data_IF_047172401417
#
_entry.id   IF_047172401417
#
_cell.length_a   1.000
_cell.length_b   1.000
_cell.length_c   1.000
_cell.angle_alpha   90.00
_cell.angle_beta   90.00
_cell.angle_gamma   90.00
#
_symmetry.space_group_name_H-M   'P 1'
#
loop_
_entity.id
_entity.type
_entity.pdbx_description
1 polymer ?
#
# COMPACT_ATOMS: atom_id res chain seq x y z
N UNK A 1 10.39 -20.87 5.44
CA UNK A 1 10.70 -21.72 5.80
C UNK A 1 9.78 -22.60 4.86
N UNK A 2 8.67 -22.59 4.60
CA UNK A 2 7.74 -22.92 3.44
C UNK A 2 8.38 -22.95 2.44
N UNK A 3 8.87 -21.71 1.82
CA UNK A 3 9.62 -21.64 0.33
C UNK A 3 10.24 -22.52 0.32
N UNK A 4 11.29 -23.04 0.93
CA UNK A 4 12.45 -23.84 0.60
C UNK A 4 11.70 -25.22 0.43
N UNK A 5 10.35 -25.92 1.01
CA UNK A 5 10.24 -27.24 0.97
C UNK A 5 9.43 -27.30 -0.46
N UNK A 6 8.48 -26.34 -0.81
CA UNK A 6 7.54 -25.87 -1.64
C UNK A 6 8.87 -26.00 -3.31
N UNK A 7 10.25 -24.99 -2.97
CA UNK A 7 10.89 -25.56 -4.25
C UNK A 7 11.61 -27.32 -4.75
N UNK A 8 11.57 -28.02 -3.18
CA UNK A 8 12.25 -29.02 -3.27
C UNK A 8 11.25 -30.05 -3.69
N UNK A 9 9.92 -30.19 -3.74
CA UNK A 9 8.47 -30.71 -3.86
C UNK A 9 8.08 -30.47 -5.47
N UNK A 10 8.50 -29.45 -5.87
CA UNK A 10 8.17 -28.68 -7.32
C UNK A 10 9.10 -29.53 -8.76
N UNK A 11 10.80 -29.55 -8.06
CA UNK A 11 12.23 -30.17 -8.50
C UNK A 11 12.00 -31.65 -8.61
N UNK A 12 10.45 -32.12 -8.07
CA UNK A 12 10.48 -33.58 -7.92
C UNK A 12 9.31 -34.42 -8.72
N UNK A 13 8.12 -33.20 -9.22
CA UNK A 13 7.23 -33.16 -10.02
C UNK A 13 7.54 -32.78 -11.11
N UNK A 14 8.32 -32.04 -11.87
CA UNK A 14 9.22 -31.56 -13.03
C UNK A 14 9.63 -33.15 -13.43
N UNK A 15 10.43 -34.12 -12.70
CA UNK A 15 10.63 -35.24 -13.13
C UNK A 15 9.44 -36.20 -13.34
N UNK A 16 8.13 -36.31 -13.29
CA UNK A 16 7.36 -36.89 -13.62
C UNK A 16 6.55 -36.93 -15.24
N UNK A 17 7.44 -35.41 -15.56
CA UNK A 17 6.86 -35.17 -17.34
C UNK A 17 5.00 -35.18 -17.42
N UNK A 18 4.32 -34.53 -16.68
CA UNK A 18 2.87 -34.77 -16.72
C UNK A 18 2.44 -33.95 -17.24
N UNK A 19 2.40 -33.25 -18.33
CA UNK A 19 1.79 -32.26 -18.84
C UNK A 19 0.71 -31.17 -18.33
N UNK A 20 -0.19 -32.04 -17.79
CA UNK A 20 -1.26 -31.14 -17.14
C UNK A 20 -1.05 -31.02 -16.14
N UNK A 21 -0.10 -31.34 -15.25
CA UNK A 21 0.46 -30.89 -14.05
C UNK A 21 1.47 -29.16 -14.18
N UNK A 22 2.31 -29.59 -14.97
CA UNK A 22 2.79 -28.46 -15.76
C UNK A 22 2.24 -26.97 -15.74
N UNK A 23 1.21 -27.39 -16.35
CA UNK A 23 0.11 -26.68 -16.99
C UNK A 23 -0.39 -25.61 -15.86
N UNK A 24 -0.65 -26.59 -14.83
CA UNK A 24 -1.87 -26.17 -13.65
C UNK A 24 -0.82 -25.46 -12.84
N UNK A 25 0.44 -25.53 -12.63
CA UNK A 25 1.64 -25.37 -11.72
C UNK A 25 2.50 -23.69 -12.45
N UNK A 26 2.26 -23.31 -13.66
CA UNK A 26 2.20 -22.42 -14.66
C UNK A 26 1.55 -21.59 -14.67
N UNK A 27 -0.11 -22.06 -13.99
CA UNK A 27 -1.38 -20.99 -14.08
C UNK A 27 -1.13 -20.83 -12.36
N UNK A 28 -0.92 -21.60 -11.23
CA UNK A 28 -0.22 -21.38 -9.82
C UNK A 28 0.71 -20.01 -9.72
N UNK A 29 1.82 -20.31 -10.34
CA UNK A 29 2.61 -19.09 -10.44
C UNK A 29 2.38 -18.11 -10.98
N UNK A 30 1.33 -18.21 -11.62
CA UNK A 30 1.23 -16.69 -12.38
C UNK A 30 -0.05 -16.19 -11.34
N UNK A 31 -0.75 -17.15 -11.00
CA UNK A 31 -1.69 -16.39 -10.10
C UNK A 31 -0.76 -15.75 -8.70
N UNK A 32 0.14 -16.58 -8.14
CA UNK A 32 0.53 -15.68 -6.86
C UNK A 32 1.24 -14.94 -7.38
N UNK A 33 2.57 -14.37 -8.78
CA UNK A 33 2.66 -13.46 -9.07
C UNK A 33 1.88 -11.98 -8.91
N UNK A 34 0.62 -12.52 -9.70
CA UNK A 34 -0.45 -11.40 -10.04
C UNK A 34 -0.97 -10.56 -8.72
N UNK A 35 -0.94 -12.19 -7.37
CA UNK A 35 -1.26 -11.36 -6.14
C UNK A 35 -0.06 -10.60 -5.42
N UNK A 36 1.27 -10.77 -5.65
CA UNK A 36 1.87 -9.89 -4.88
C UNK A 36 1.76 -9.11 -5.84
N UNK A 37 2.52 -8.64 -7.39
CA UNK A 37 2.01 -7.83 -7.57
C UNK A 37 0.75 -6.76 -7.07
N UNK A 38 -0.40 -7.42 -7.30
CA UNK A 38 -1.34 -6.70 -6.84
C UNK A 38 -1.02 -5.98 -5.20
N UNK A 39 -0.77 -6.79 -4.43
CA UNK A 39 -0.34 -6.14 -2.82
C UNK A 39 0.93 -5.24 -3.14
N UNK A 40 1.85 -4.84 -3.75
CA UNK A 40 2.69 -4.10 -4.03
C UNK A 40 1.86 -3.11 -4.45
N UNK A 41 1.10 -2.92 -5.72
CA UNK A 41 0.35 -1.95 -6.28
C UNK A 41 -0.66 -1.22 -5.00
N UNK A 42 -1.61 -2.05 -4.41
CA UNK A 42 -2.15 -1.16 -2.98
C UNK A 42 -1.43 -0.41 -2.25
N UNK A 43 0.12 -1.05 -2.07
CA UNK A 43 1.17 -0.38 -0.86
C UNK A 43 1.25 1.09 -1.42
N UNK A 44 1.78 1.03 -2.58
CA UNK A 44 2.40 2.39 -3.83
C UNK A 44 0.76 3.37 -4.06
N UNK A 45 0.14 3.50 -3.39
CA UNK A 45 -1.05 4.25 -3.79
C UNK A 45 -1.07 5.48 -3.24
N UNK A 46 -0.23 5.68 -1.71
CA UNK A 46 -0.82 6.38 -0.96
C UNK A 46 1.02 6.79 -0.25
N UNK A 47 1.51 7.09 -1.83
CA UNK A 47 3.35 7.13 -0.89
C UNK A 47 4.03 8.53 -0.55
N UNK A 48 3.20 9.73 -0.67
CA UNK A 48 3.57 10.92 -0.99
C UNK A 48 4.56 11.45 0.42
N UNK A 49 4.16 10.71 1.57
CA UNK A 49 4.22 10.95 2.65
C UNK A 49 4.60 9.77 4.02
N UNK A 50 4.11 8.64 3.27
CA UNK A 50 3.87 7.68 4.40
C UNK A 50 5.95 7.11 4.31
N UNK A 51 6.18 6.80 5.58
CA UNK A 51 7.22 6.42 5.78
C UNK A 51 8.49 7.67 6.81
N UNK A 52 7.90 8.80 6.15
CA UNK A 52 8.29 10.34 6.71
C UNK A 52 8.03 10.62 8.49
N UNK A 53 8.93 11.17 8.89
CA UNK A 53 9.07 12.06 10.07
C UNK A 53 8.36 13.36 10.00
N UNK A 54 7.08 13.26 9.87
CA UNK A 54 6.34 14.62 10.61
C UNK A 54 5.58 15.30 11.53
N UNK A 55 5.40 16.24 12.01
CA UNK A 55 4.59 17.39 12.79
C UNK A 55 3.51 17.47 12.10
N UNK A 56 2.59 16.81 12.87
CA UNK A 56 1.12 17.60 12.70
C UNK A 56 0.54 18.41 14.02
N UNK A 57 -0.03 19.86 14.00
CA UNK A 57 -0.49 20.21 14.01
C UNK A 57 -1.86 20.33 14.05
N UNK A 58 -2.87 20.15 15.22
CA UNK A 58 -3.86 19.68 15.78
C UNK A 58 -4.68 21.45 16.31
N UNK A 59 -6.12 21.35 15.62
CA UNK A 59 -6.82 22.78 15.75
C UNK A 59 -7.00 23.05 16.94
N UNK A 60 -7.03 22.02 18.51
CA UNK A 60 -7.19 22.59 19.38
C UNK A 60 -5.85 22.93 20.59
N UNK A 61 -5.06 23.27 19.24
CA UNK A 61 -3.27 23.43 19.85
C UNK A 61 -2.49 22.43 20.44
N UNK A 62 -2.89 21.28 20.45
CA UNK A 62 -2.04 19.79 20.41
C UNK A 62 -1.11 19.93 19.25
N UNK A 63 -0.23 19.25 19.26
CA UNK A 63 0.71 18.66 18.25
C UNK A 63 1.10 17.33 18.11
N UNK A 64 1.06 16.29 17.01
CA UNK A 64 1.97 15.09 17.50
C UNK A 64 2.99 14.82 15.93
N UNK A 65 4.13 14.49 16.64
CA UNK A 65 5.43 14.58 16.11
C UNK A 65 5.92 13.04 16.01
N UNK A 66 5.78 12.43 14.72
CA UNK A 66 5.78 10.72 14.42
C UNK A 66 5.84 10.34 12.81
N UNK A 67 6.19 8.97 12.70
CA UNK A 67 6.07 8.76 10.97
C UNK A 67 4.80 8.72 10.86
N UNK A 68 4.13 8.85 9.39
CA UNK A 68 3.19 8.35 8.79
C UNK A 68 3.29 7.28 8.63
N UNK A 69 2.41 6.34 8.63
CA UNK A 69 2.05 4.84 8.52
C UNK A 69 1.10 5.14 7.64
N UNK A 70 -0.37 5.92 7.55
CA UNK A 70 -1.35 6.29 6.36
C UNK A 70 -2.14 7.12 6.51
N UNK A 71 -2.32 8.00 5.20
CA UNK A 71 -3.07 9.46 5.15
C UNK A 71 -4.16 9.07 3.79
N UNK A 72 -5.28 9.55 4.43
CA UNK A 72 -6.71 9.26 3.50
C UNK A 72 -6.78 10.25 3.11
N UNK A 73 -7.67 10.26 2.04
CA UNK A 73 -8.60 11.24 0.89
C UNK A 73 -9.35 11.91 1.67
N UNK A 74 -9.07 11.76 3.20
CA UNK A 74 -9.89 12.80 3.91
C UNK A 74 -9.15 13.71 4.88
N UNK A 75 -8.13 13.36 4.83
CA UNK A 75 -6.48 13.33 6.00
C UNK A 75 -7.01 12.98 6.92
N UNK A 76 -7.63 11.45 7.12
CA UNK A 76 -6.96 11.18 8.47
C UNK A 76 -6.13 10.60 8.20
N UNK A 77 -5.48 10.73 9.75
CA UNK A 77 -3.72 10.16 9.47
C UNK A 77 -3.56 9.30 10.85
N UNK A 78 -2.93 7.89 9.96
CA UNK A 78 -2.53 7.42 11.37
C UNK A 78 -0.88 7.13 11.56
N UNK A 79 -0.27 7.71 12.75
CA UNK A 79 1.11 8.00 13.28
C UNK A 79 1.62 6.66 13.92
N UNK A 80 3.04 6.41 13.72
CA UNK A 80 3.68 5.55 14.71
C UNK A 80 4.82 6.41 15.34
N UNK A 81 4.94 5.85 16.44
CA UNK A 81 6.09 6.42 17.25
C UNK A 81 5.99 7.56 17.66
N UNK A 82 4.93 8.17 18.34
CA UNK A 82 4.84 9.72 18.47
C UNK A 82 4.74 9.96 19.59
N UNK A 83 5.39 11.57 19.61
CA UNK A 83 5.52 12.38 20.89
C UNK A 83 4.18 13.76 20.33
N UNK A 84 3.43 12.88 21.34
CA UNK A 84 2.22 14.12 21.69
C UNK A 84 2.67 15.01 22.49
N UNK A 85 2.30 16.63 21.57
CA UNK A 85 2.63 17.95 22.78
C UNK A 85 0.94 18.11 22.88
N UNK A 86 0.90 18.18 24.43
CA UNK A 86 -0.49 19.11 24.33
C UNK A 86 -0.27 20.82 24.51
N UNK A 87 -1.44 20.80 24.21
CA UNK A 87 -2.03 22.45 24.17
C UNK A 87 -0.83 23.47 25.58
N UNK A 88 -0.83 22.64 26.82
CA UNK A 88 0.00 22.86 27.87
C UNK A 88 1.20 22.61 27.61
N UNK A 89 2.15 21.88 26.34
CA UNK A 89 3.42 21.76 26.48
C UNK A 89 4.02 20.19 27.25
N UNK A 90 2.63 19.64 28.20
CA UNK A 90 3.04 18.75 28.16
C UNK A 90 3.42 17.54 27.22
N UNK A 91 4.08 16.70 27.45
CA UNK A 91 4.92 15.53 26.09
C UNK A 91 4.55 14.16 26.71
N UNK A 92 3.92 13.24 25.94
CA UNK A 92 3.68 12.11 25.82
C UNK A 92 3.69 11.18 24.82
N UNK A 93 4.65 9.81 25.25
CA UNK A 93 4.97 8.83 23.88
C UNK A 93 4.32 8.05 23.75
N UNK A 94 3.80 7.74 22.80
CA UNK A 94 2.51 7.02 21.84
C UNK A 94 3.09 6.39 21.02
N UNK A 95 2.78 4.80 20.95
CA UNK A 95 3.32 3.62 19.80
C UNK A 95 2.61 3.73 18.51
N UNK A 96 1.20 4.35 18.41
CA UNK A 96 0.39 4.75 17.59
C UNK A 96 -0.32 5.85 18.02
N UNK A 97 -1.09 6.96 16.88
CA UNK A 97 -2.07 7.58 16.97
C UNK A 97 -2.71 8.02 16.14
N UNK A 98 -3.70 7.75 15.95
CA UNK A 98 -4.89 7.97 14.96
C UNK A 98 -5.44 9.54 15.17
N UNK A 99 -5.07 10.78 13.87
CA UNK A 99 -5.95 11.76 14.48
C UNK A 99 -6.96 11.84 13.03
N UNK A 100 -8.21 12.72 13.05
CA UNK A 100 -9.00 12.38 12.03
C UNK A 100 -8.85 13.57 11.55
N UNK A 101 -9.06 13.57 10.35
CA UNK A 101 -8.93 14.90 9.32
C UNK A 101 -9.32 15.84 9.89
N UNK A 102 -10.94 16.14 10.21
CA UNK A 102 -11.55 17.34 10.85
C UNK A 102 -10.76 18.07 11.95
N UNK A 103 -9.85 17.41 12.85
CA UNK A 103 -8.93 17.80 13.71
C UNK A 103 -7.95 18.60 13.42
N UNK A 104 -7.41 18.14 12.08
CA UNK A 104 -5.61 18.43 11.28
C UNK A 104 -5.95 19.86 11.27
N UNK A 105 -5.21 21.09 11.52
CA UNK A 105 -4.36 22.22 11.32
C UNK A 105 -3.36 22.54 10.15
N UNK A 106 -2.50 21.88 10.54
CA UNK A 106 -0.81 21.68 9.21
C UNK A 106 -0.59 20.46 9.27
N UNK A 107 0.22 20.09 8.44
CA UNK A 107 1.03 19.47 8.33
C UNK A 107 1.93 19.09 7.89
N UNK A 108 3.43 19.62 8.56
CA UNK A 108 4.76 19.64 8.39
C UNK A 108 5.33 18.82 7.24
N UNK A 109 5.35 19.60 6.69
CA UNK A 109 6.33 18.69 4.63
C UNK A 109 7.59 18.70 5.09
N UNK A 110 8.32 17.65 4.99
CA UNK A 110 10.01 17.32 5.16
C UNK A 110 10.76 18.30 4.42
N UNK A 111 11.96 18.38 4.73
CA UNK A 111 12.83 19.56 3.45
C UNK A 111 12.84 18.60 2.78
N UNK A 112 13.38 16.97 2.70
CA UNK A 112 13.56 16.20 1.46
C UNK A 112 12.74 15.74 0.66
N UNK A 113 11.21 16.28 0.63
CA UNK A 113 10.18 16.02 0.59
C UNK A 113 10.38 17.32 -1.07
N UNK A 114 10.23 16.56 -1.86
CA UNK A 114 10.16 17.24 -3.36
C UNK A 114 8.48 17.40 -3.88
N UNK A 115 7.77 18.13 -3.12
CA UNK A 115 6.33 17.93 -3.08
C UNK A 115 5.52 18.17 -4.66
N UNK A 116 6.25 18.69 -5.28
CA UNK A 116 6.07 18.78 -6.97
C UNK A 116 6.01 17.28 -7.50
N UNK A 117 7.24 16.66 -7.30
CA UNK A 117 7.24 15.43 -8.35
C UNK A 117 6.33 14.15 -6.85
N UNK A 118 6.29 14.72 -5.85
CA UNK A 118 5.21 13.62 -5.29
C UNK A 118 3.86 13.60 -5.78
N UNK A 119 3.41 15.16 -6.01
CA UNK A 119 1.92 15.39 -6.80
C UNK A 119 2.11 14.61 -7.59
N UNK A 120 2.85 14.90 -8.90
CA UNK A 120 3.22 14.58 -9.84
C UNK A 120 2.84 12.82 -10.23
N UNK A 121 3.45 12.23 -9.20
CA UNK A 121 3.98 10.31 -9.26
C UNK A 121 2.26 10.22 -8.72
N UNK A 122 1.86 10.82 -7.79
CA UNK A 122 0.33 10.21 -7.16
C UNK A 122 -0.61 10.28 -8.53
N UNK A 123 -0.76 11.75 -9.27
CA UNK A 123 -1.29 11.86 -10.04
C UNK A 123 -1.58 11.03 -11.12
N UNK A 124 -0.23 10.73 -11.48
CA UNK A 124 0.09 9.32 -12.32
C UNK A 124 -0.48 7.73 -11.79
N UNK A 125 -0.06 7.42 -10.98
CA UNK A 125 -0.79 6.25 -10.65
C UNK A 125 -2.26 6.25 -10.27
N UNK A 126 -2.81 7.14 -10.20
CA UNK A 126 -4.63 7.51 -10.47
C UNK A 126 -4.81 7.47 -12.10
N UNK A 127 -4.19 7.73 -12.35
CA UNK A 127 -4.49 8.08 -14.35
C UNK A 127 -4.19 6.81 -14.45
N UNK A 128 -3.59 5.92 -14.30
CA UNK A 128 -2.99 4.50 -14.54
C UNK A 128 -4.47 3.70 -13.81
N UNK A 129 -4.44 3.34 -13.11
CA UNK A 129 -5.58 2.86 -12.43
C UNK A 129 -6.82 3.28 -12.88
N UNK A 130 -7.49 4.42 -13.32
CA UNK A 130 -8.41 4.68 -13.84
C UNK A 130 -8.52 4.20 -14.99
N UNK A 131 -7.00 4.27 -16.01
CA UNK A 131 -7.04 3.83 -17.59
C UNK A 131 -7.19 2.44 -17.50
N UNK A 132 -6.90 0.94 -16.42
CA UNK A 132 -6.65 -0.30 -16.48
C UNK A 132 -8.15 -1.39 -16.84
N UNK A 133 -9.14 -0.08 -16.61
CA UNK A 133 -10.38 -0.94 -17.60
C UNK A 133 -11.01 -0.77 -18.76
N UNK A 134 -10.10 0.21 -19.72
CA UNK A 134 -9.75 0.13 -21.43
C UNK A 134 -10.37 -1.05 -21.82
N UNK A 135 -12.14 -1.00 -22.22
CA UNK A 135 -12.51 -2.08 -23.24
C UNK A 135 -11.49 -3.25 -24.18
N UNK A 136 -11.52 -3.92 -23.30
CA UNK A 136 -11.64 -5.13 -23.84
C UNK A 136 -10.28 -6.23 -23.00
N UNK A 137 -9.53 -5.55 -21.92
CA UNK A 137 -8.19 -5.96 -21.65
C UNK A 137 -8.32 -6.75 -20.02
N UNK A 138 -9.56 -6.90 -19.74
CA UNK A 138 -10.41 -7.59 -18.21
C UNK A 138 -10.45 -8.60 -18.46
N UNK A 139 -10.54 -9.36 -17.75
CA UNK A 139 -10.38 -11.12 -17.39
C UNK A 139 -11.47 -11.60 -18.38
N UNK A 140 -11.34 -12.63 -19.91
CA UNK A 140 -11.63 -13.29 -20.14
C UNK A 140 -12.77 -14.43 -19.46
N UNK A 141 -14.06 -13.91 -19.87
CA UNK A 141 -15.24 -14.89 -19.05
C UNK A 141 -15.26 -15.81 -19.98
N UNK A 142 -15.07 -17.07 -19.29
CA UNK A 142 -14.90 -18.25 -19.77
C UNK A 142 -16.41 -19.03 -20.65
N UNK A 143 -16.60 -19.13 -21.89
CA UNK A 143 -17.62 -19.48 -22.64
C UNK A 143 -18.33 -20.19 -21.64
N UNK A 144 -19.78 -19.77 -21.39
CA UNK A 144 -20.79 -21.09 -20.58
C UNK A 144 -21.47 -21.78 -22.05
N UNK A 145 -21.22 -22.93 -21.34
CA UNK A 145 -21.40 -24.19 -22.33
C UNK A 145 -23.02 -23.61 -22.22
N UNK A 146 -24.04 -23.84 -23.25
CA UNK A 146 -25.48 -23.93 -23.69
C UNK A 146 -25.79 -25.37 -23.17
N UNK A 147 -26.46 -25.82 -22.64
CA UNK A 147 -27.34 -26.97 -22.33
C UNK A 147 -27.98 -27.14 -23.54
#
# INVERSE_FOLDING_TARGET
>A
MKKWLRKELRALAVLANDPEEEEEEEEEEEEEEEEEEEEEEEEEGDEGLQGQITTVDLQDESSARGRIDNVDAFMNIRLANVTYTDRWGHQVELDDLFVTGRNVRYVHIPDDVNITATIEQQLQIIHRVRNFGGKGQGRREFPSKKL
#
